data_IF_879190842336
#
_entry.id   IF_879190842336
#
_cell.length_a   1.000
_cell.length_b   1.000
_cell.length_c   1.000
_cell.angle_alpha   90.00
_cell.angle_beta   90.00
_cell.angle_gamma   90.00
#
_symmetry.space_group_name_H-M   'P 1'
#
loop_
_entity.id
_entity.type
_entity.pdbx_description
1 polymer ?
#
# COMPACT_ATOMS: atom_id res chain seq x y z
N UNK A 1 -17.11 -46.63 26.83
CA UNK A 1 -16.33 -45.69 27.15
C UNK A 1 -15.67 -44.86 26.40
N UNK A 2 -15.61 -43.43 25.70
CA UNK A 2 -14.99 -43.45 24.64
C UNK A 2 -13.47 -43.19 24.76
N UNK A 3 -12.49 -44.16 24.06
CA UNK A 3 -11.49 -43.82 23.84
C UNK A 3 -10.51 -42.23 23.51
N UNK A 4 -9.40 -42.25 23.96
CA UNK A 4 -8.83 -40.97 23.99
C UNK A 4 -8.44 -40.57 22.89
N UNK A 5 -8.27 -41.43 22.10
CA UNK A 5 -7.70 -41.79 20.46
C UNK A 5 -9.12 -41.05 19.80
N UNK A 6 -10.18 -41.37 20.44
CA UNK A 6 -11.68 -40.94 19.77
C UNK A 6 -11.65 -39.74 19.94
N UNK A 7 -11.39 -38.83 20.94
CA UNK A 7 -11.26 -37.60 21.49
C UNK A 7 -10.49 -36.44 20.71
N UNK A 8 -9.47 -37.67 20.94
CA UNK A 8 -8.55 -36.61 19.67
C UNK A 8 -8.85 -36.34 18.47
N UNK A 9 -8.71 -37.64 18.12
CA UNK A 9 -9.66 -37.35 15.97
C UNK A 9 -11.19 -36.41 16.25
N UNK A 10 -11.95 -36.45 17.28
CA UNK A 10 -13.17 -35.72 17.23
C UNK A 10 -12.41 -34.04 17.51
N UNK A 11 -11.32 -34.06 18.00
CA UNK A 11 -10.83 -32.21 18.36
C UNK A 11 -10.12 -31.77 17.26
N UNK A 12 -9.10 -32.52 16.27
CA UNK A 12 -8.20 -32.78 15.27
C UNK A 12 -9.48 -32.71 14.49
N UNK A 13 -10.75 -32.89 14.16
CA UNK A 13 -11.86 -32.49 13.19
C UNK A 13 -12.36 -31.37 13.33
N UNK A 14 -12.53 -31.09 14.55
CA UNK A 14 -13.12 -29.47 14.92
C UNK A 14 -12.59 -28.54 14.13
N UNK A 15 -11.16 -28.32 14.58
CA UNK A 15 -9.83 -27.82 14.33
C UNK A 15 -9.95 -27.31 13.09
N UNK A 16 -9.71 -28.63 11.84
CA UNK A 16 -10.06 -28.62 10.61
C UNK A 16 -11.37 -27.65 10.24
N UNK A 17 -12.52 -28.25 10.26
CA UNK A 17 -13.58 -27.47 10.21
C UNK A 17 -13.85 -25.99 10.35
N UNK A 18 -13.09 -25.40 11.58
CA UNK A 18 -12.54 -24.11 11.59
C UNK A 18 -11.46 -23.52 10.89
N UNK A 19 -10.29 -24.17 10.66
CA UNK A 19 -9.93 -24.06 9.89
C UNK A 19 -10.40 -23.34 7.92
N UNK A 20 -10.93 -24.77 8.07
CA UNK A 20 -11.64 -23.83 6.68
C UNK A 20 -12.80 -23.15 6.38
N UNK A 21 -13.65 -23.12 6.92
CA UNK A 21 -14.74 -21.37 7.82
C UNK A 21 -13.47 -20.28 7.49
N UNK A 22 -12.58 -20.27 8.47
CA UNK A 22 -11.95 -19.41 8.61
C UNK A 22 -10.99 -18.96 6.96
N UNK A 23 -10.97 -19.91 6.44
CA UNK A 23 -9.84 -19.54 4.79
C UNK A 23 -11.32 -19.31 3.61
N UNK A 24 -12.29 -19.99 4.28
CA UNK A 24 -13.74 -18.94 3.19
C UNK A 24 -14.57 -17.72 3.71
N UNK A 25 -13.79 -17.57 5.00
CA UNK A 25 -13.98 -16.38 5.79
C UNK A 25 -13.11 -15.42 5.13
N UNK A 26 -11.73 -15.98 5.25
CA UNK A 26 -10.59 -14.87 4.29
C UNK A 26 -10.90 -14.86 2.41
N UNK A 27 -11.27 -15.77 2.47
CA UNK A 27 -11.43 -15.31 0.72
C UNK A 27 -12.81 -15.00 0.21
N UNK A 28 -13.97 -14.58 1.21
CA UNK A 28 -14.87 -13.70 1.28
C UNK A 28 -14.40 -11.98 0.94
N UNK A 29 -13.35 -12.17 2.33
CA UNK A 29 -13.10 -10.42 2.79
C UNK A 29 -12.16 -9.96 1.71
N UNK A 30 -11.54 -10.86 0.99
CA UNK A 30 -10.38 -10.81 0.15
C UNK A 30 -11.44 -10.19 -1.21
N UNK A 31 -12.58 -11.04 -1.98
CA UNK A 31 -13.37 -10.96 -3.02
C UNK A 31 -14.06 -9.21 -2.67
N UNK A 32 -14.16 -9.27 -1.35
CA UNK A 32 -15.04 -7.49 -1.05
C UNK A 32 -13.45 -6.47 -1.09
N UNK A 33 -12.74 -6.97 -0.45
CA UNK A 33 -11.25 -5.70 -0.64
C UNK A 33 -11.44 -5.56 -2.37
N UNK A 34 -10.97 -7.08 -2.97
CA UNK A 34 -10.89 -6.25 -4.50
C UNK A 34 -12.10 -5.47 -5.08
N UNK A 35 -13.19 -5.69 -4.84
CA UNK A 35 -14.13 -5.09 -5.10
C UNK A 35 -14.01 -3.45 -4.72
N UNK A 36 -13.87 -3.16 -3.44
CA UNK A 36 -14.02 -2.32 -2.85
C UNK A 36 -12.69 -1.33 -3.69
N UNK A 37 -11.27 -1.71 -4.23
CA UNK A 37 -9.98 -1.47 -4.42
C UNK A 37 -10.83 -0.90 -6.32
N UNK A 38 -11.52 -1.90 -6.38
CA UNK A 38 -11.63 -1.79 -8.16
C UNK A 38 -12.47 -0.26 -8.38
N UNK A 39 -13.63 -0.16 -7.74
CA UNK A 39 -14.59 0.96 -7.10
C UNK A 39 -14.02 2.33 -7.52
N UNK A 40 -12.49 2.07 -5.72
CA UNK A 40 -11.96 3.20 -5.37
C UNK A 40 -10.81 3.52 -6.86
N UNK A 41 -10.36 2.56 -7.70
CA UNK A 41 -9.73 2.92 -9.10
C UNK A 41 -10.34 3.65 -10.24
N UNK A 42 -11.80 3.27 -10.00
CA UNK A 42 -12.50 3.92 -11.22
C UNK A 42 -12.77 5.18 -10.91
N UNK A 43 -12.94 5.79 -9.71
CA UNK A 43 -12.74 7.37 -8.79
C UNK A 43 -11.46 7.70 -9.07
N UNK A 44 -10.70 7.00 -8.57
CA UNK A 44 -8.91 7.77 -9.13
C UNK A 44 -9.27 8.15 -10.35
N UNK A 45 -9.53 7.67 -11.26
CA UNK A 45 -9.48 7.76 -12.43
C UNK A 45 -10.83 9.08 -13.27
N UNK A 46 -11.47 9.20 -13.02
CA UNK A 46 -12.35 10.04 -12.84
C UNK A 46 -11.99 11.36 -12.42
N UNK A 47 -11.30 11.42 -11.28
CA UNK A 47 -10.76 12.51 -10.93
C UNK A 47 -9.87 13.37 -11.40
N UNK A 48 -8.89 12.41 -12.15
CA UNK A 48 -7.92 12.65 -13.17
C UNK A 48 -8.50 13.33 -13.84
N UNK A 49 -9.45 12.50 -14.53
CA UNK A 49 -10.09 13.20 -15.46
C UNK A 49 -10.69 15.07 -15.86
N UNK A 50 -10.78 14.61 -14.43
CA UNK A 50 -11.26 15.88 -14.62
C UNK A 50 -10.54 16.80 -13.82
N UNK A 51 -9.44 16.99 -13.33
CA UNK A 51 -8.46 17.18 -13.16
C UNK A 51 -7.69 17.78 -14.41
N UNK A 52 -7.60 16.78 -15.72
CA UNK A 52 -7.07 17.61 -16.82
C UNK A 52 -7.98 18.24 -17.57
N UNK A 53 -9.36 18.47 -17.71
CA UNK A 53 -10.23 18.82 -17.84
C UNK A 53 -10.05 20.70 -17.54
N UNK A 54 -9.56 20.80 -16.18
CA UNK A 54 -9.91 21.81 -15.24
C UNK A 54 -8.43 22.64 -15.28
N UNK A 55 -7.67 22.30 -16.10
CA UNK A 55 -5.71 22.54 -16.04
C UNK A 55 -6.01 23.78 -16.99
N UNK A 56 -5.46 24.72 -17.10
CA UNK A 56 -5.65 25.74 -17.87
C UNK A 56 -5.14 25.33 -19.22
N UNK A 57 -5.57 25.67 -20.02
CA UNK A 57 -4.96 25.78 -21.77
C UNK A 57 -3.22 26.72 -21.23
N UNK A 58 -2.05 26.48 -21.00
CA UNK A 58 -0.89 27.29 -21.07
C UNK A 58 -0.60 26.86 -22.41
N UNK A 59 -1.35 27.93 -23.23
CA UNK A 59 -0.44 28.46 -24.33
C UNK A 59 -0.30 27.65 -25.50
N UNK A 60 -1.07 27.01 -26.72
CA UNK A 60 -0.38 27.48 -27.76
C UNK A 60 -1.71 27.54 -29.19
N UNK A 61 -2.11 28.56 -28.91
CA UNK A 61 -2.87 29.63 -30.26
C UNK A 61 -1.57 29.01 -31.26
N UNK A 62 -1.55 28.42 -32.19
CA UNK A 62 -0.84 28.65 -33.90
C UNK A 62 -2.27 27.92 -34.20
N UNK A 63 -3.29 29.07 -34.99
CA UNK A 63 -3.61 28.73 -36.21
C UNK A 63 -3.16 28.28 -37.21
N UNK A 64 -3.64 26.88 -37.76
CA UNK A 64 -3.80 26.38 -38.76
C UNK A 64 -5.23 25.84 -39.76
N UNK A 65 -6.07 26.01 -39.98
CA UNK A 65 -7.52 25.61 -40.78
C UNK A 65 -6.48 24.47 -41.58
N UNK A 66 -7.67 23.75 -41.84
CA UNK A 66 -7.53 22.49 -43.59
C UNK A 66 -7.41 21.07 -43.22
N UNK A 67 -8.48 20.37 -43.37
CA UNK A 67 -8.63 19.24 -43.86
C UNK A 67 -8.15 18.68 -45.37
N UNK A 68 -8.24 17.43 -46.32
CA UNK A 68 -7.66 15.94 -45.33
C UNK A 68 -6.49 15.27 -46.26
N UNK A 69 -6.08 14.64 -45.87
CA UNK A 69 -5.66 13.38 -46.40
C UNK A 69 -4.10 13.47 -47.49
N UNK A 70 -3.12 12.32 -47.58
CA UNK A 70 -3.42 10.84 -47.01
C UNK A 70 -1.64 10.40 -47.51
N UNK A 71 -1.45 9.72 -46.45
CA UNK A 71 -0.35 8.52 -46.95
C UNK A 71 0.33 7.77 -45.60
N UNK A 72 0.19 6.45 -46.13
CA UNK A 72 1.19 5.56 -44.74
C UNK A 72 2.71 6.09 -44.88
N UNK A 73 3.18 5.82 -44.15
CA UNK A 73 4.49 4.78 -43.81
C UNK A 73 4.61 5.10 -42.29
N UNK A 74 4.85 3.55 -41.63
CA UNK A 74 5.79 2.87 -40.51
C UNK A 74 5.29 3.52 -39.18
N UNK A 75 3.83 2.85 -38.64
CA UNK A 75 3.82 2.15 -37.42
C UNK A 75 4.16 0.75 -36.73
N UNK A 76 5.32 1.24 -36.01
CA UNK A 76 5.37 -0.23 -35.24
C UNK A 76 6.48 0.51 -34.29
N UNK A 77 6.54 -0.61 -32.71
CA UNK A 77 5.14 -0.39 -32.19
C UNK A 77 4.93 0.05 -30.97
N UNK A 78 4.20 0.24 -29.74
CA UNK A 78 3.71 0.25 -28.72
C UNK A 78 4.91 0.01 -27.47
N UNK A 79 5.03 0.54 -26.87
CA UNK A 79 4.76 -0.26 -25.63
C UNK A 79 3.72 -0.22 -25.04
N UNK A 80 3.08 -1.41 -25.38
CA UNK A 80 2.37 -2.48 -24.23
C UNK A 80 3.12 -2.51 -22.95
N UNK A 81 3.77 -1.74 -22.11
CA UNK A 81 3.86 -1.45 -20.58
C UNK A 81 2.53 -2.22 -19.90
N UNK A 82 2.39 -3.15 -20.04
CA UNK A 82 3.09 -4.28 -18.97
C UNK A 82 2.06 -3.99 -17.65
N UNK A 83 1.29 -4.95 -17.51
CA UNK A 83 0.11 -5.75 -16.23
C UNK A 83 1.26 -5.32 -14.99
N UNK A 84 0.41 -4.65 -14.14
CA UNK A 84 0.19 -4.97 -12.64
C UNK A 84 1.37 -4.20 -11.77
N UNK A 85 1.14 -4.05 -10.66
CA UNK A 85 0.51 -4.51 -9.71
C UNK A 85 -0.08 -3.81 -8.30
N UNK A 86 -1.07 -4.13 -7.28
CA UNK A 86 -1.72 -4.20 -6.33
C UNK A 86 -0.59 -3.03 -5.49
N UNK A 87 -0.61 -1.95 -4.90
CA UNK A 87 -0.53 -1.32 -3.65
C UNK A 87 0.55 -0.70 -3.88
N UNK A 88 0.85 -0.15 -4.77
CA UNK A 88 2.42 0.64 -4.64
C UNK A 88 2.48 1.62 -4.14
N UNK A 89 2.89 1.55 -2.81
CA UNK A 89 3.19 2.83 -1.89
C UNK A 89 3.74 3.84 -3.02
N UNK A 90 3.84 5.00 -3.13
CA UNK A 90 4.00 6.73 -4.48
C UNK A 90 5.53 6.67 -3.49
N UNK A 91 6.52 6.89 -4.54
CA UNK A 91 7.55 8.06 -4.20
C UNK A 91 6.96 8.74 -3.27
N UNK A 92 8.11 8.91 -2.13
CA UNK A 92 7.60 10.48 -1.63
C UNK A 92 8.11 11.76 -2.36
N UNK A 93 7.20 13.05 -2.29
CA UNK A 93 7.79 14.29 -2.43
C UNK A 93 7.39 14.88 -1.83
N UNK A 94 7.46 16.51 -1.64
CA UNK A 94 7.07 17.61 -1.19
C UNK A 94 5.52 17.85 -1.02
N UNK A 95 4.86 18.44 0.18
CA UNK A 95 3.89 18.44 -0.38
C UNK A 95 2.46 16.97 -0.11
N UNK A 96 3.19 15.84 -0.39
CA UNK A 96 2.40 14.28 -0.30
C UNK A 96 2.14 14.08 1.31
N UNK A 97 0.53 13.92 1.41
CA UNK A 97 0.04 13.91 2.69
C UNK A 97 0.03 11.97 2.90
N UNK A 98 -0.05 11.85 3.97
CA UNK A 98 0.23 10.18 4.74
C UNK A 98 -0.75 9.38 3.70
N UNK A 99 -1.84 10.45 3.90
CA UNK A 99 -3.06 9.90 3.44
C UNK A 99 -3.49 9.37 2.11
N UNK A 100 -2.34 8.96 1.32
CA UNK A 100 -2.03 8.64 -0.15
C UNK A 100 -1.72 6.73 0.14
N UNK A 101 -1.11 6.92 1.17
CA UNK A 101 -0.77 5.41 1.65
C UNK A 101 -2.02 4.66 2.23
N UNK A 102 -1.87 3.18 1.99
CA UNK A 102 -2.84 2.79 2.74
C UNK A 102 -3.23 2.59 3.99
N UNK A 103 -3.90 2.22 4.78
CA UNK A 103 -4.42 2.89 6.17
C UNK A 103 -3.09 1.94 6.73
N UNK A 104 -2.68 0.85 6.63
CA UNK A 104 -1.62 0.02 6.87
C UNK A 104 -0.45 0.59 6.95
N UNK A 105 -0.17 1.65 6.24
CA UNK A 105 1.29 1.96 5.78
C UNK A 105 1.42 3.84 6.63
N UNK A 106 0.08 4.27 6.68
CA UNK A 106 0.00 5.34 7.57
C UNK A 106 -0.33 4.57 8.83
N UNK A 107 -0.34 3.63 9.60
CA UNK A 107 -0.35 3.27 11.36
C UNK A 107 0.89 2.97 11.14
N UNK A 108 2.31 2.91 10.20
CA UNK A 108 3.50 2.84 10.36
C UNK A 108 3.96 3.89 10.44
N UNK A 109 3.62 4.90 9.56
CA UNK A 109 4.49 5.99 10.01
C UNK A 109 3.56 7.07 11.07
N UNK A 110 2.38 7.11 11.17
CA UNK A 110 2.14 7.37 13.42
C UNK A 110 2.72 6.86 13.77
N UNK A 111 2.51 5.27 14.20
CA UNK A 111 3.94 4.85 15.43
C UNK A 111 5.56 5.26 15.27
N UNK A 112 6.00 5.52 14.23
CA UNK A 112 7.37 6.38 14.45
C UNK A 112 7.34 7.72 14.28
N UNK A 113 6.38 8.32 14.34
CA UNK A 113 5.95 9.72 14.20
C UNK A 113 5.93 9.63 15.72
N UNK A 114 4.92 9.20 16.14
CA UNK A 114 4.76 9.49 17.68
C UNK A 114 5.95 9.04 18.97
N UNK A 115 7.19 7.60 18.25
CA UNK A 115 8.25 7.50 18.99
C UNK A 115 9.18 8.83 18.76
N UNK A 116 9.05 9.43 17.44
CA UNK A 116 10.34 10.28 17.22
C UNK A 116 9.52 11.69 18.19
N UNK A 117 8.40 12.30 18.12
CA UNK A 117 8.04 13.18 18.80
C UNK A 117 8.15 13.20 20.55
N UNK A 118 8.18 11.66 20.77
CA UNK A 118 8.88 11.36 22.13
C UNK A 118 10.27 10.85 22.32
N UNK A 119 11.37 11.37 21.44
CA UNK A 119 12.69 11.18 21.22
C UNK A 119 13.11 9.43 22.11
N UNK A 120 12.30 8.35 21.51
CA UNK A 120 12.33 7.09 21.98
C UNK A 120 13.20 6.41 20.90
N UNK A 121 13.74 6.72 19.90
CA UNK A 121 14.79 6.50 18.76
C UNK A 121 13.95 5.50 17.90
N UNK A 122 15.00 4.78 16.91
CA UNK A 122 14.72 4.17 16.00
C UNK A 122 13.14 3.00 16.73
N UNK A 123 13.05 2.32 15.50
CA UNK A 123 11.87 0.89 16.04
C UNK A 123 12.56 -0.35 15.24
N UNK A 124 11.99 -1.54 15.88
CA UNK A 124 11.85 -2.83 15.69
C UNK A 124 10.99 -3.15 14.69
N UNK A 125 10.84 -4.07 13.77
CA UNK A 125 9.66 -4.74 13.56
C UNK A 125 8.95 -5.90 14.47
N UNK A 126 9.45 -6.47 15.32
CA UNK A 126 8.94 -7.09 16.63
C UNK A 126 8.48 -5.62 18.05
N UNK A 127 9.18 -4.63 17.68
CA UNK A 127 8.52 -3.45 18.53
C UNK A 127 7.07 -2.92 18.22
N UNK A 128 6.92 -2.58 16.40
CA UNK A 128 6.29 -2.45 15.61
C UNK A 128 5.13 -3.33 16.12
N UNK A 129 5.37 -4.88 16.01
CA UNK A 129 4.10 -5.99 16.34
C UNK A 129 3.57 -5.76 17.50
N UNK A 130 4.32 -5.49 18.43
CA UNK A 130 3.77 -5.44 19.85
C UNK A 130 3.01 -4.26 19.32
N UNK A 131 3.18 -2.82 19.30
CA UNK A 131 2.99 -1.06 19.57
C UNK A 131 1.63 -1.55 18.90
N UNK A 132 1.49 -2.69 18.10
CA UNK A 132 0.22 -2.75 17.00
C UNK A 132 -1.11 -4.07 17.61
N UNK A 133 -0.71 -4.34 19.02
CA UNK A 133 -1.27 -5.80 20.08
C UNK A 133 -1.15 -6.59 18.89
N UNK A 134 -0.36 -6.78 18.10
CA UNK A 134 -0.16 -8.46 17.29
C UNK A 134 0.72 -9.21 18.20
N UNK A 135 0.59 -10.79 17.92
CA UNK A 135 1.55 -11.13 18.45
C UNK A 135 2.78 -11.57 17.50
N UNK A 136 3.92 -11.16 18.08
CA UNK A 136 5.23 -11.15 17.30
C UNK A 136 5.78 -12.91 16.69
N UNK A 137 4.78 -13.13 16.24
CA UNK A 137 5.31 -14.44 15.39
C UNK A 137 6.14 -14.16 13.99
N UNK A 138 7.00 -14.70 14.01
CA UNK A 138 8.21 -14.20 12.71
C UNK A 138 7.02 -13.89 11.53
N UNK A 139 6.12 -14.85 10.86
CA UNK A 139 5.47 -14.45 9.87
C UNK A 139 5.25 -12.66 9.81
N UNK A 140 4.22 -12.49 10.89
CA UNK A 140 4.05 -11.25 10.78
C UNK A 140 5.31 -10.26 11.35
N UNK A 141 6.24 -10.35 12.20
CA UNK A 141 7.55 -9.71 11.86
C UNK A 141 7.89 -9.40 10.20
N UNK A 142 8.02 -10.51 9.71
CA UNK A 142 8.68 -10.10 8.36
C UNK A 142 7.77 -9.41 7.33
N UNK A 143 6.14 -9.86 7.56
CA UNK A 143 5.34 -8.64 7.06
C UNK A 143 5.32 -7.36 7.26
N UNK A 144 5.78 -6.93 8.34
CA UNK A 144 5.99 -5.85 8.72
C UNK A 144 7.43 -5.28 8.38
N UNK A 145 8.40 -5.94 8.26
CA UNK A 145 9.70 -6.19 7.56
C UNK A 145 10.00 -5.56 6.10
N UNK A 146 8.69 -6.08 5.30
CA UNK A 146 8.75 -6.05 3.91
C UNK A 146 8.05 -4.86 3.81
N UNK A 147 7.19 -4.34 4.39
CA UNK A 147 6.36 -2.98 4.32
C UNK A 147 6.93 -2.13 4.63
N UNK A 148 7.54 -2.37 5.64
CA UNK A 148 8.84 -0.83 6.09
C UNK A 148 10.12 -0.89 5.42
N UNK A 149 10.53 -1.82 4.40
CA UNK A 149 11.36 -1.64 3.76
C UNK A 149 11.18 -1.30 2.32
N UNK A 150 9.78 -1.38 2.35
CA UNK A 150 9.13 -0.45 0.72
C UNK A 150 8.53 0.81 1.16
N UNK A 151 8.60 1.27 2.21
CA UNK A 151 8.47 2.78 2.42
C UNK A 151 9.80 3.39 2.56
N UNK A 152 11.18 2.82 3.04
CA UNK A 152 12.41 3.09 3.34
C UNK A 152 12.76 3.12 1.80
N UNK A 153 12.70 2.14 0.90
CA UNK A 153 12.92 2.41 -0.47
C UNK A 153 11.86 3.58 -1.72
N UNK A 154 11.20 3.47 -1.37
CA UNK A 154 10.25 4.98 -1.33
C UNK A 154 10.43 6.33 -0.83
N UNK A 155 11.55 6.53 0.36
CA UNK A 155 11.97 7.66 0.93
C UNK A 155 10.96 7.83 1.90
N UNK A 156 10.06 7.32 2.29
CA UNK A 156 9.25 7.39 3.77
C UNK A 156 9.78 7.40 4.81
N UNK A 157 10.45 6.34 4.98
CA UNK A 157 11.06 5.80 6.42
C UNK A 157 12.94 5.89 6.11
N UNK A 158 13.59 6.10 7.05
CA UNK A 158 14.77 6.01 7.18
C UNK A 158 14.97 4.63 7.68
N UNK A 159 16.19 3.74 7.56
CA UNK A 159 16.97 2.70 7.85
C UNK A 159 18.06 3.31 8.99
N UNK A 160 18.67 3.49 10.19
CA UNK A 160 19.73 4.28 10.84
C UNK A 160 20.57 2.71 10.78
N UNK A 161 20.10 2.04 11.12
CA UNK A 161 20.61 0.83 11.16
C UNK A 161 19.67 -0.61 10.72
N UNK A 162 20.34 -1.82 10.98
CA UNK A 162 19.73 -2.80 9.75
C UNK A 162 18.34 -3.38 10.97
N UNK A 163 17.38 -3.27 10.48
CA UNK A 163 16.50 -3.61 11.03
C UNK A 163 15.81 -2.98 12.17
N UNK A 164 15.95 -1.64 11.83
CA UNK A 164 15.61 -0.34 12.96
C UNK A 164 15.27 0.56 12.43
N UNK A 165 13.83 1.07 12.06
CA UNK A 165 13.44 1.80 11.49
C UNK A 165 13.13 3.44 12.13
N UNK A 166 13.16 4.13 11.07
CA UNK A 166 12.82 6.06 11.87
C UNK A 166 11.90 6.58 10.88
N UNK A 167 10.81 7.63 11.25
CA UNK A 167 10.73 8.48 9.82
C UNK A 167 11.36 9.02 9.52
N UNK A 168 11.90 9.21 7.93
CA UNK A 168 12.64 9.80 7.29
C UNK A 168 12.61 11.79 7.62
N UNK A 169 13.91 11.80 7.37
CA UNK A 169 14.16 13.44 8.33
C UNK A 169 13.03 14.56 7.50
N UNK A 170 12.55 14.17 6.63
CA UNK A 170 11.44 15.44 5.44
C UNK A 170 10.57 15.20 5.45
N UNK A 171 10.13 13.74 6.19
CA UNK A 171 8.71 13.43 6.90
C UNK A 171 8.33 13.80 7.99
N UNK A 172 9.49 14.23 8.81
CA UNK A 172 9.35 14.46 10.19
C UNK A 172 9.16 16.02 10.25
N UNK A 173 9.63 16.61 9.62
CA UNK A 173 9.41 18.03 9.62
C UNK A 173 8.11 18.61 9.36
N UNK A 174 8.01 20.05 10.26
CA UNK A 174 7.01 20.22 10.03
C UNK A 174 6.86 21.50 8.63
N UNK A 175 6.05 20.63 7.56
CA UNK A 175 5.60 21.29 6.47
C UNK A 175 5.23 20.55 5.53
N UNK A 176 4.48 20.10 4.82
CA UNK A 176 3.24 21.24 4.92
C UNK A 176 1.76 20.64 3.68
N UNK A 177 0.75 20.76 4.41
CA UNK A 177 -0.56 20.53 3.79
C UNK A 177 -1.61 20.14 4.25
N UNK A 178 -2.19 21.50 4.66
CA UNK A 178 -3.87 22.11 4.91
C UNK A 178 -3.43 22.00 3.65
#
# INVERSE_FOLDING_TARGET
>A
MASVVGLLEQRELAARRRVDGLREEADRIQAELAAAEQEWQEWAIARRRVDTVLAPDSGSTADTEVTPEPRDADASPAPRAAAKPKSQVPVWSEGLAWSVLSADYQRILQTLADRNRLHQGPLTCQEMAAAFGMDPVPARVEALRSKAKRLVARGWLAEPAAGRFTLAKHVAGPGGGS
#
